data_IF_352186442537
#
_entry.id   IF_352186442537
#
_cell.length_a   1.000
_cell.length_b   1.000
_cell.length_c   1.000
_cell.angle_alpha   90.00
_cell.angle_beta   90.00
_cell.angle_gamma   90.00
#
_symmetry.space_group_name_H-M   'P 1'
#
loop_
_entity.id
_entity.type
_entity.pdbx_description
1 polymer ?
#
# COMPACT_ATOMS: atom_id res chain seq x y z
N UNK A 1 12.89 -13.67 -2.37
CA UNK A 1 11.64 -12.93 -1.55
C UNK A 1 10.44 -12.99 -2.55
N UNK A 2 9.98 -13.68 -2.16
CA UNK A 2 8.86 -14.24 -3.14
C UNK A 2 7.16 -13.38 -2.83
N UNK A 3 6.60 -12.91 -3.72
CA UNK A 3 5.54 -11.64 -3.56
C UNK A 3 4.24 -12.94 -4.36
N UNK A 4 3.11 -12.30 -3.97
CA UNK A 4 1.92 -13.08 -4.33
C UNK A 4 0.66 -12.08 -3.87
N UNK A 5 -0.87 -12.15 -4.87
CA UNK A 5 -1.78 -11.74 -4.42
C UNK A 5 -2.07 -12.44 -2.59
N UNK A 6 -2.79 -10.94 -1.80
CA UNK A 6 -3.19 -11.11 -0.73
C UNK A 6 -4.35 -12.42 -0.58
N UNK A 7 -4.22 -13.45 0.42
CA UNK A 7 -5.73 -14.70 0.45
C UNK A 7 -5.89 -13.77 2.20
N UNK A 8 -7.44 -14.65 2.64
CA UNK A 8 -7.56 -14.38 3.32
C UNK A 8 -6.77 -14.83 4.98
N UNK A 9 -5.94 -15.69 4.54
CA UNK A 9 -5.12 -15.84 5.55
C UNK A 9 -3.72 -14.93 6.10
N UNK A 10 -3.69 -14.04 4.93
CA UNK A 10 -2.74 -13.15 5.06
C UNK A 10 -3.62 -12.12 5.88
N UNK A 11 -4.66 -12.05 6.22
CA UNK A 11 -5.07 -10.91 6.37
C UNK A 11 -4.58 -10.27 8.43
N UNK A 12 -4.56 -11.05 8.99
CA UNK A 12 -4.38 -10.91 10.59
C UNK A 12 -2.66 -10.55 10.60
N UNK A 13 -2.09 -10.69 9.86
CA UNK A 13 -0.83 -10.41 10.06
C UNK A 13 -0.41 -9.09 9.32
N UNK A 14 -1.01 -9.17 8.00
CA UNK A 14 -0.32 -7.53 7.11
C UNK A 14 -1.40 -6.50 8.42
N UNK A 15 -1.93 -7.00 8.76
CA UNK A 15 -2.98 -5.65 10.10
C UNK A 15 -1.66 -5.01 10.94
N UNK A 16 -1.57 -6.24 11.54
CA UNK A 16 -0.05 -6.78 12.59
C UNK A 16 0.96 -5.61 12.19
N UNK A 17 1.41 -5.58 10.88
CA UNK A 17 2.73 -4.92 10.22
C UNK A 17 2.07 -3.51 9.73
N UNK A 18 0.95 -2.86 10.06
CA UNK A 18 0.62 -1.85 9.33
C UNK A 18 0.20 -1.15 10.68
N UNK A 19 -0.14 -1.72 11.73
CA UNK A 19 -0.37 -0.72 12.99
C UNK A 19 0.83 -0.89 13.84
N UNK A 20 1.92 -1.68 13.46
CA UNK A 20 3.35 -1.70 14.13
C UNK A 20 3.83 -0.01 13.62
N UNK A 21 3.47 -0.16 12.26
CA UNK A 21 4.39 0.93 11.47
C UNK A 21 3.56 2.29 11.81
N UNK A 22 2.00 2.31 11.90
CA UNK A 22 1.56 3.76 12.32
C UNK A 22 1.96 3.76 14.00
N UNK A 23 1.72 2.75 14.73
CA UNK A 23 2.28 3.22 16.16
C UNK A 23 3.58 4.04 15.95
N UNK A 24 4.67 2.97 15.55
CA UNK A 24 5.78 4.03 15.63
C UNK A 24 6.02 4.99 15.36
N UNK A 25 5.47 5.45 14.26
CA UNK A 25 5.27 7.15 13.41
C UNK A 25 4.13 8.28 14.35
N UNK A 26 3.50 7.55 15.58
CA UNK A 26 2.88 8.32 16.23
C UNK A 26 1.31 8.60 15.09
N UNK A 27 1.38 7.44 14.14
CA UNK A 27 -0.15 7.94 13.36
C UNK A 27 -1.12 6.78 13.90
N UNK A 28 -1.67 6.16 14.78
CA UNK A 28 -2.29 5.59 15.46
C UNK A 28 -3.39 6.59 15.58
N UNK A 29 -3.86 7.21 15.16
CA UNK A 29 -4.93 8.23 14.74
C UNK A 29 -5.97 8.44 14.22
N UNK A 30 -7.35 8.86 14.21
CA UNK A 30 -7.94 8.61 13.20
C UNK A 30 -7.62 9.65 12.10
N UNK A 31 -8.14 8.82 10.92
CA UNK A 31 -8.07 8.95 9.50
C UNK A 31 -6.66 8.52 8.64
N UNK A 32 -6.14 7.83 9.55
CA UNK A 32 -5.62 6.93 9.02
C UNK A 32 -5.72 5.28 8.93
N UNK A 33 -4.92 4.28 8.21
CA UNK A 33 -5.25 3.30 8.01
C UNK A 33 -5.65 2.24 9.43
N UNK A 34 -4.62 3.00 10.54
CA UNK A 34 -4.82 2.28 12.10
C UNK A 34 -6.34 1.87 12.41
N UNK A 35 -7.18 3.16 11.97
CA UNK A 35 -9.18 2.63 12.58
C UNK A 35 -9.75 2.26 10.97
N UNK A 36 -9.13 2.07 9.61
CA UNK A 36 -9.78 1.52 9.35
C UNK A 36 -10.28 0.63 9.45
N UNK A 37 -11.62 0.47 9.11
CA UNK A 37 -12.69 -0.88 9.51
C UNK A 37 -12.21 -1.83 8.41
N UNK A 38 -11.45 -1.72 7.38
CA UNK A 38 -11.32 -2.50 6.40
C UNK A 38 -9.67 -3.49 7.06
N UNK A 39 -9.08 -2.94 7.66
CA UNK A 39 -7.69 -3.44 7.94
C UNK A 39 -7.98 -4.59 7.94
N UNK A 40 -8.33 -5.56 9.00
CA UNK A 40 -8.27 -6.83 9.37
C UNK A 40 -9.06 -7.65 8.48
N UNK A 41 -9.57 -7.09 7.36
CA UNK A 41 -9.91 -7.88 5.82
C UNK A 41 -9.75 -7.66 4.65
N UNK A 42 -8.81 -6.98 4.76
CA UNK A 42 -7.58 -6.86 3.62
C UNK A 42 -8.10 -7.57 2.31
N UNK A 43 -7.81 -8.47 2.15
CA UNK A 43 -8.44 -9.54 0.84
C UNK A 43 -9.71 -9.41 0.84
N UNK A 44 -10.87 -9.26 1.86
CA UNK A 44 -12.12 -9.28 1.34
C UNK A 44 -12.24 -8.21 0.52
N UNK A 45 -11.69 -7.03 0.81
CA UNK A 45 -11.43 -5.50 0.21
C UNK A 45 -11.49 -5.72 -1.21
N UNK A 46 -9.79 -6.23 -1.17
CA UNK A 46 -9.13 -5.88 -2.28
C UNK A 46 -9.64 -7.04 -3.47
N UNK A 47 -10.16 -8.44 -2.89
CA UNK A 47 -10.29 -9.79 -3.90
C UNK A 47 -11.96 -9.00 -4.57
N UNK A 48 -12.52 -8.40 -3.65
CA UNK A 48 -13.81 -8.22 -4.46
C UNK A 48 -14.16 -7.50 -5.85
N UNK A 49 -13.10 -6.91 -6.37
CA UNK A 49 -13.51 -6.19 -7.61
C UNK A 49 -11.79 -6.57 -8.36
N UNK A 50 -11.49 -7.89 -8.08
CA UNK A 50 -10.30 -8.26 -9.04
C UNK A 50 -9.28 -7.45 -10.46
N UNK A 51 -10.69 -6.30 -10.98
CA UNK A 51 -9.90 -6.00 -12.27
C UNK A 51 -9.97 -4.80 -12.06
N UNK A 52 -10.07 -4.01 -10.52
CA UNK A 52 -10.15 -3.01 -10.25
C UNK A 52 -8.75 -2.70 -9.32
N UNK A 53 -9.02 -3.47 -8.07
CA UNK A 53 -8.30 -3.75 -7.13
C UNK A 53 -7.51 -4.63 -6.72
N UNK A 54 -6.16 -4.93 -5.97
CA UNK A 54 -5.32 -5.84 -5.92
C UNK A 54 -4.54 -5.47 -4.56
N UNK A 55 -3.94 -6.22 -4.10
CA UNK A 55 -3.19 -6.33 -2.43
C UNK A 55 -1.99 -7.82 -3.13
N UNK A 56 -0.66 -6.90 -2.81
CA UNK A 56 0.05 -8.02 -3.26
C UNK A 56 1.23 -8.29 -1.67
N UNK A 57 1.53 -9.18 -1.79
CA UNK A 57 2.24 -9.28 0.14
C UNK A 57 3.64 -9.98 -0.11
N UNK A 58 4.13 -9.48 0.72
CA UNK A 58 5.82 -9.66 0.29
C UNK A 58 6.24 -11.00 0.93
N UNK A 59 6.45 -12.28 0.77
CA UNK A 59 6.87 -13.05 1.59
C UNK A 59 8.95 -13.53 1.74
N UNK A 60 8.97 -13.40 3.17
CA UNK A 60 10.31 -13.95 3.29
C UNK A 60 11.00 -14.76 3.39
N UNK A 61 12.07 -15.54 3.79
CA UNK A 61 12.32 -16.63 3.35
C UNK A 61 11.90 -17.73 4.14
N UNK A 62 11.41 -17.56 5.34
CA UNK A 62 10.53 -18.71 5.80
C UNK A 62 9.18 -18.67 5.29
N UNK A 63 8.77 -18.03 4.08
CA UNK A 63 7.24 -17.58 3.52
C UNK A 63 6.20 -17.20 4.70
N UNK A 64 6.46 -16.56 5.39
CA UNK A 64 5.78 -15.58 6.10
C UNK A 64 5.59 -14.44 5.48
N UNK A 65 4.83 -13.79 5.73
CA UNK A 65 4.26 -12.49 5.04
C UNK A 65 4.71 -11.39 6.03
N UNK A 66 5.55 -10.26 5.24
CA UNK A 66 6.70 -8.93 5.76
C UNK A 66 5.91 -7.86 4.94
N UNK A 67 5.55 -8.01 4.19
CA UNK A 67 4.86 -6.71 4.10
C UNK A 67 4.12 -6.59 2.59
N UNK A 68 3.52 -5.80 2.70
CA UNK A 68 2.52 -5.71 1.05
C UNK A 68 2.13 -3.99 0.54
N UNK A 69 1.65 -4.02 -0.50
CA UNK A 69 1.00 -2.99 -0.99
C UNK A 69 -0.22 -3.28 -2.02
N UNK A 70 -1.39 -2.41 -1.75
CA UNK A 70 -2.40 -2.29 -2.30
C UNK A 70 -2.69 -0.98 -3.28
N UNK A 71 -3.60 -1.58 -4.24
CA UNK A 71 -3.90 -0.37 -5.78
C UNK A 71 -5.69 -0.73 -5.60
N UNK A 72 -6.20 0.62 -5.59
CA UNK A 72 -7.61 0.58 -6.29
C UNK A 72 -7.98 1.69 -6.65
N UNK A 73 -9.21 1.20 -7.35
CA UNK A 73 -9.52 2.66 -8.14
C UNK A 73 -9.43 4.45 -6.86
N UNK A 74 -9.11 5.22 -7.89
CA UNK A 74 -9.43 6.56 -7.20
C UNK A 74 -10.18 7.73 -8.36
N UNK A 75 -11.38 7.87 -7.99
CA UNK A 75 -12.21 8.82 -8.31
C UNK A 75 -11.83 10.22 -8.28
N UNK A 76 -10.79 10.53 -7.64
CA UNK A 76 -10.44 11.97 -7.74
C UNK A 76 -10.02 12.65 -9.00
N UNK A 77 -9.76 11.03 -10.06
CA UNK A 77 -8.49 11.67 -11.31
C UNK A 77 -8.87 10.77 -11.95
N UNK A 78 -9.50 10.83 -13.53
CA UNK A 78 -9.44 9.90 -14.64
C UNK A 78 -8.86 8.99 -15.01
N UNK A 79 -9.18 7.72 -14.97
CA UNK A 79 -8.20 6.53 -15.53
C UNK A 79 -7.36 6.58 -14.40
N UNK A 80 -7.34 7.14 -13.32
CA UNK A 80 -6.50 6.74 -11.97
C UNK A 80 -6.61 5.63 -10.84
N UNK A 81 -5.49 4.97 -10.56
CA UNK A 81 -5.38 3.83 -9.40
C UNK A 81 -4.89 4.65 -8.59
N UNK A 82 -4.83 4.29 -6.85
CA UNK A 82 -4.63 4.98 -5.59
C UNK A 82 -3.72 3.75 -4.74
N UNK A 83 -2.09 3.82 -4.93
CA UNK A 83 -1.67 3.00 -4.45
C UNK A 83 -1.51 3.31 -2.81
N UNK A 84 -1.86 2.38 -2.18
CA UNK A 84 -2.15 2.18 -0.77
C UNK A 84 -1.61 1.08 0.28
N UNK A 85 -1.48 1.75 1.31
CA UNK A 85 -1.15 0.68 2.21
C UNK A 85 0.47 -0.20 1.89
N UNK A 86 1.33 0.87 1.45
CA UNK A 86 2.70 0.03 1.20
C UNK A 86 2.96 0.25 3.10
N UNK A 87 3.78 -1.36 3.09
CA UNK A 87 4.11 -0.67 4.53
C UNK A 87 5.20 -2.08 4.45
N UNK A 88 6.01 -2.42 5.08
CA UNK A 88 7.09 -3.55 5.61
C UNK A 88 7.53 -3.75 7.02
N UNK A 89 7.66 -5.20 7.63
CA UNK A 89 7.91 -5.28 8.70
C UNK A 89 9.76 -4.60 9.14
N UNK A 90 9.94 -4.35 10.11
CA UNK A 90 10.89 -3.79 10.00
C UNK A 90 12.08 -4.56 10.09
N UNK A 91 12.20 -6.14 10.43
CA UNK A 91 13.21 -7.01 9.53
C UNK A 91 13.74 -6.76 8.07
N UNK A 92 13.07 -6.12 7.99
CA UNK A 92 12.87 -6.69 6.33
C UNK A 92 13.17 -5.36 5.49
N UNK A 93 13.19 -4.12 5.84
CA UNK A 93 13.32 -2.79 6.14
C UNK A 93 14.64 -2.74 5.42
N UNK A 94 14.52 -1.38 4.67
CA UNK A 94 16.38 -1.17 3.97
C UNK A 94 17.39 -2.19 3.18
N UNK A 95 15.77 -3.54 2.84
CA UNK A 95 16.43 -4.08 1.85
C UNK A 95 16.21 -4.02 0.76
N UNK A 96 15.52 -2.99 0.24
CA UNK A 96 14.55 -3.17 -1.43
C UNK A 96 13.40 -3.36 -1.38
N UNK A 97 12.34 -3.66 -1.22
CA UNK A 97 11.42 -5.20 -0.36
C UNK A 97 10.61 -3.74 -1.03
N UNK A 98 10.26 -3.04 -0.21
CA UNK A 98 9.37 -1.57 -0.83
C UNK A 98 9.14 -1.23 -2.12
N UNK A 99 10.49 -1.44 -2.50
CA UNK A 99 10.65 -0.26 -3.81
C UNK A 99 10.15 -1.74 -4.94
N UNK A 100 10.40 -2.77 -5.00
CA UNK A 100 9.94 -4.03 -5.75
C UNK A 100 8.38 -4.08 -6.01
N UNK A 101 8.05 -4.10 -4.80
CA UNK A 101 6.49 -3.60 -4.09
C UNK A 101 5.25 -2.68 -4.88
N UNK A 102 6.51 -1.71 -4.89
CA UNK A 102 5.94 -0.73 -6.13
C UNK A 102 6.13 -0.66 -7.27
N UNK A 103 6.84 -1.29 -7.48
CA UNK A 103 6.87 -1.98 -9.30
C UNK A 103 6.13 -2.72 -9.31
N UNK A 104 5.80 -3.62 -8.41
CA UNK A 104 4.75 -5.02 -8.54
C UNK A 104 3.08 -3.92 -9.35
N UNK A 105 3.20 -3.49 -8.20
CA UNK A 105 1.82 -2.03 -7.81
C UNK A 105 1.64 -1.20 -9.12
N UNK A 106 2.78 -1.09 -9.74
CA UNK A 106 2.97 -0.17 -10.98
C UNK A 106 3.04 -0.64 -11.88
N UNK A 107 3.04 -2.23 -12.20
CA UNK A 107 2.80 -3.14 -13.43
C UNK A 107 1.75 -3.35 -13.78
N UNK A 108 0.66 -3.92 -11.96
CA UNK A 108 -0.35 -4.62 -11.94
C UNK A 108 -1.46 -3.24 -12.70
N UNK A 109 -0.89 -1.73 -12.37
CA UNK A 109 -1.82 -0.76 -12.46
C UNK A 109 -2.10 -0.43 -13.77
N UNK A 110 -1.12 -1.01 -14.33
CA UNK A 110 -0.77 -0.45 -16.02
C UNK A 110 -1.91 -1.74 -16.58
N UNK A 111 -1.16 -2.91 -16.66
CA UNK A 111 -2.31 -4.12 -16.97
C UNK A 111 -3.44 -3.63 -16.52
N UNK A 112 -4.16 -3.16 -15.20
CA UNK A 112 -5.50 -2.79 -15.54
C UNK A 112 -6.03 -1.84 -16.19
N UNK A 113 -5.31 -1.14 -17.17
CA UNK A 113 -5.79 0.08 -17.64
C UNK A 113 -5.74 1.20 -17.36
N UNK A 114 -5.19 1.36 -16.04
CA UNK A 114 -4.79 2.45 -15.22
C UNK A 114 -3.31 3.53 -15.91
N UNK A 115 -3.85 4.89 -16.22
CA UNK A 115 -2.73 5.37 -17.09
C UNK A 115 -2.11 6.37 -15.75
N UNK A 116 -2.64 6.76 -14.78
CA UNK A 116 -2.34 7.56 -13.97
C UNK A 116 -2.13 6.98 -12.62
N UNK A 117 -0.98 7.15 -11.19
CA UNK A 117 -1.42 6.08 -10.33
C UNK A 117 -1.34 7.44 -9.01
N UNK A 118 -1.78 7.45 -8.35
CA UNK A 118 -2.04 8.31 -7.50
C UNK A 118 -1.42 8.22 -6.08
N UNK A 119 -0.55 9.32 -5.39
CA UNK A 119 -0.34 8.20 -3.81
C UNK A 119 -0.03 9.75 -3.27
N UNK A 120 -0.82 10.08 -1.79
CA UNK A 120 -0.77 10.56 -0.60
C UNK A 120 -0.36 9.84 0.27
N UNK A 121 0.54 10.85 0.98
CA UNK A 121 1.33 10.00 2.32
C UNK A 121 1.68 11.43 3.16
N UNK A 122 1.95 10.86 4.42
CA UNK A 122 2.09 11.90 5.79
C UNK A 122 3.58 12.50 5.50
N UNK A 123 3.93 13.61 6.17
CA UNK A 123 5.25 14.13 6.35
C UNK A 123 6.10 13.25 7.32
N UNK A 124 5.44 12.70 8.38
CA UNK A 124 6.00 11.31 8.97
C UNK A 124 6.61 10.70 8.55
N UNK A 125 6.19 10.25 7.23
CA UNK A 125 6.67 9.13 6.28
C UNK A 125 7.91 9.17 5.62
N UNK A 126 8.87 10.39 6.17
CA UNK A 126 10.22 10.51 5.01
C UNK A 126 10.98 10.28 4.54
N UNK A 127 10.64 8.83 5.25
CA UNK A 127 11.50 7.26 4.16
C UNK A 127 11.07 6.94 2.95
N UNK A 128 9.64 6.66 3.44
CA UNK A 128 8.44 6.57 2.06
C UNK A 128 8.40 7.36 0.88
N UNK A 129 8.71 8.89 1.80
CA UNK A 129 8.70 9.94 0.54
C UNK A 129 9.65 10.00 -0.77
N UNK A 130 11.23 9.33 0.15
CA UNK A 130 12.54 9.53 -0.68
C UNK A 130 12.88 8.08 -1.18
N UNK A 131 11.87 7.24 -1.04
CA UNK A 131 11.43 6.37 -1.74
C UNK A 131 10.47 6.63 -3.49
N UNK A 132 9.82 7.24 -2.94
CA UNK A 132 8.53 7.44 -3.96
C UNK A 132 9.39 8.35 -4.77
N UNK A 133 10.10 9.23 -4.29
CA UNK A 133 10.86 10.09 -5.41
C UNK A 133 11.82 9.42 -6.48
N UNK A 134 12.87 8.50 -5.83
CA UNK A 134 13.36 7.45 -6.66
C UNK A 134 12.58 6.85 -7.82
N UNK A 135 11.76 6.52 -7.92
CA UNK A 135 10.56 5.94 -8.53
C UNK A 135 9.79 6.88 -9.60
N UNK A 136 10.22 8.30 -9.53
CA UNK A 136 10.03 8.92 -10.39
C UNK A 136 8.06 9.72 -10.57
N UNK A 137 7.69 9.03 -9.36
CA UNK A 137 6.27 10.27 -8.86
C UNK A 137 6.54 11.62 -8.65
N UNK A 138 5.65 12.20 -9.18
CA UNK A 138 5.43 13.34 -8.92
C UNK A 138 4.25 14.37 -8.33
N UNK A 139 4.92 15.23 -7.30
CA UNK A 139 4.18 15.83 -6.03
C UNK A 139 2.96 16.53 -6.50
N UNK A 140 1.42 16.35 -6.03
CA UNK A 140 0.40 16.87 -6.24
C UNK A 140 0.44 18.09 -5.61
N UNK A 141 0.12 19.21 -5.93
CA UNK A 141 0.21 21.03 -5.17
C UNK A 141 -1.27 19.99 -4.50
N UNK A 142 -2.33 19.43 -4.85
CA UNK A 142 -3.73 19.62 -3.81
C UNK A 142 -4.48 18.33 -3.65
N UNK A 143 -3.78 17.43 -2.84
CA UNK A 143 -4.08 16.33 -2.60
C UNK A 143 -5.68 16.14 -2.91
N UNK A 144 -6.38 14.92 -3.51
CA UNK A 144 -7.68 14.69 -3.85
C UNK A 144 -7.97 14.33 -1.97
N UNK A 145 -9.15 14.36 -1.73
CA UNK A 145 -10.19 13.75 -0.47
C UNK A 145 -10.82 13.06 -0.51
N UNK A 146 -10.04 11.97 0.03
CA UNK A 146 -10.81 10.55 -0.56
C UNK A 146 -10.84 9.78 1.45
N UNK A 147 -11.60 8.65 1.50
CA UNK A 147 -11.40 7.57 2.51
C UNK A 147 -10.25 7.26 2.63
N UNK A 148 -9.84 7.07 1.86
CA UNK A 148 -8.64 5.87 1.81
C UNK A 148 -7.44 7.12 1.47
N UNK A 149 -7.25 7.71 1.68
CA UNK A 149 -5.90 8.65 1.01
C UNK A 149 -4.98 8.25 1.84
N UNK A 150 -4.97 7.89 3.31
CA UNK A 150 -3.79 8.33 3.97
C UNK A 150 -3.24 7.15 3.72
N UNK A 151 -1.77 6.99 3.78
CA UNK A 151 -0.92 5.49 3.98
C UNK A 151 -0.98 5.19 5.37
#
# INVERSE_FOLDING_TARGET
MDYRKIEASDDKRIAEIIRANLERLHLNIPGTAYFDPELEHLSSYYNSDSSKRAYFVALDETGQVAGGVGIAEFDGIESCAELQKLYLDDSVKGKGFGKELMRIAEDWARSAGYRNLYLETHTNLSVALGLYKKMGFCQIEKPCSTPHSAM
#
